data_IF_125332434777
#
_entry.id   IF_125332434777
#
_cell.length_a   1.000
_cell.length_b   1.000
_cell.length_c   1.000
_cell.angle_alpha   90.00
_cell.angle_beta   90.00
_cell.angle_gamma   90.00
#
_symmetry.space_group_name_H-M   'P 1'
#
loop_
_entity.id
_entity.type
_entity.pdbx_description
1 polymer ?
#
# COMPACT_ATOMS: atom_id res chain seq x y z
N UNK A 1 9.07 9.31 -7.83
CA UNK A 1 7.39 8.65 -8.01
C UNK A 1 6.87 8.84 -6.80
N UNK A 2 7.29 8.73 -5.82
CA UNK A 2 6.54 8.87 -4.60
C UNK A 2 5.93 10.09 -4.16
N UNK A 3 7.05 11.17 -4.39
CA UNK A 3 6.35 12.58 -4.40
C UNK A 3 4.95 13.00 -4.92
N UNK A 4 4.93 12.56 -5.73
CA UNK A 4 3.68 12.55 -6.63
C UNK A 4 2.68 12.16 -6.22
N UNK A 5 2.66 10.67 -5.64
CA UNK A 5 1.34 10.66 -5.06
C UNK A 5 1.15 10.77 -3.54
N UNK A 6 2.29 11.13 -3.10
CA UNK A 6 2.13 11.77 -1.38
C UNK A 6 1.84 12.95 -1.46
N UNK A 7 2.50 14.11 -3.01
CA UNK A 7 1.09 15.25 -3.08
C UNK A 7 0.11 15.21 -3.36
N UNK A 8 -0.60 14.30 -4.30
CA UNK A 8 -1.92 14.14 -3.86
C UNK A 8 -2.92 13.35 -2.97
N UNK A 9 -2.39 13.47 -1.81
CA UNK A 9 -2.83 12.89 -0.71
C UNK A 9 -2.59 14.04 0.57
N UNK A 10 -1.91 15.06 0.11
CA UNK A 10 -1.39 15.75 1.11
C UNK A 10 -3.08 16.49 1.82
N UNK A 11 -4.14 16.85 1.05
CA UNK A 11 -5.16 17.48 1.81
C UNK A 11 -5.56 16.44 2.58
N UNK A 12 -5.48 15.03 2.71
CA UNK A 12 -5.95 14.18 3.10
C UNK A 12 -4.87 12.82 3.70
N UNK A 13 -4.66 13.52 5.29
CA UNK A 13 -3.95 12.59 5.78
C UNK A 13 -3.82 11.46 6.38
N UNK A 14 -5.46 11.37 6.30
CA UNK A 14 -5.60 9.32 6.54
C UNK A 14 -5.82 9.28 5.54
N UNK A 15 -5.57 9.04 4.53
CA UNK A 15 -5.89 8.75 3.31
C UNK A 15 -3.93 8.20 3.06
N UNK A 16 -3.35 9.10 3.08
CA UNK A 16 -2.17 9.37 3.17
C UNK A 16 -1.57 8.26 4.00
N UNK A 17 -1.62 7.82 4.80
CA UNK A 17 -1.22 6.98 5.34
C UNK A 17 -1.55 5.28 4.79
N UNK A 18 -3.34 5.51 4.66
CA UNK A 18 -3.47 4.14 3.78
C UNK A 18 -2.52 4.02 3.13
N UNK A 19 -2.22 5.12 1.90
CA UNK A 19 -1.55 4.72 0.54
C UNK A 19 0.04 4.21 1.16
N UNK A 20 0.87 5.32 1.95
CA UNK A 20 1.94 4.75 2.66
C UNK A 20 1.74 3.48 2.88
N UNK A 21 1.01 3.12 3.47
CA UNK A 21 1.37 1.29 4.05
C UNK A 21 0.80 0.47 2.59
N UNK A 22 -0.28 0.80 1.77
CA UNK A 22 -0.50 0.05 0.83
C UNK A 22 1.08 -0.17 -0.08
N UNK A 23 1.78 0.74 -0.53
CA UNK A 23 2.94 1.04 -1.41
C UNK A 23 4.06 0.27 -0.28
N UNK A 24 4.31 0.18 1.07
CA UNK A 24 5.34 -0.32 1.64
C UNK A 24 5.05 -1.97 2.05
N UNK A 25 3.83 -2.43 1.88
CA UNK A 25 3.74 -3.55 1.69
C UNK A 25 3.31 -4.26 0.11
N UNK A 26 3.23 -3.15 -0.45
CA UNK A 26 2.77 -3.91 -2.32
C UNK A 26 1.37 -3.97 -1.84
N UNK A 27 0.50 -3.78 -1.25
CA UNK A 27 -0.73 -4.22 -1.80
C UNK A 27 -1.75 -3.44 -2.57
N UNK A 28 -2.31 -4.29 -3.33
CA UNK A 28 -3.46 -3.94 -4.33
C UNK A 28 -4.63 -3.39 -4.11
N UNK A 29 -4.97 -2.35 -4.81
CA UNK A 29 -6.33 -2.11 -4.72
C UNK A 29 -7.08 -2.82 -6.31
N UNK A 30 -8.03 -3.55 -5.90
CA UNK A 30 -8.66 -4.52 -7.06
C UNK A 30 -10.44 -4.18 -6.96
N UNK A 31 -10.85 -3.41 -7.79
CA UNK A 31 -12.22 -2.65 -7.62
C UNK A 31 -12.47 -1.91 -6.24
N UNK A 32 -13.77 -2.35 -5.57
CA UNK A 32 -13.53 -1.99 -3.72
C UNK A 32 -12.68 -2.26 -2.91
N UNK A 33 -11.90 -3.73 -2.90
CA UNK A 33 -11.31 -4.33 -2.19
C UNK A 33 -9.66 -4.22 -2.13
N UNK A 34 -9.26 -4.14 -1.14
CA UNK A 34 -7.70 -4.44 -1.12
C UNK A 34 -6.90 -5.93 -0.94
N UNK A 35 -5.58 -6.12 -1.79
CA UNK A 35 -5.15 -7.45 -1.27
C UNK A 35 -3.83 -7.55 -1.23
N UNK A 36 -3.26 -8.51 -0.78
CA UNK A 36 -1.73 -9.40 -0.30
C UNK A 36 -1.61 -10.67 -1.38
N UNK A 37 -1.22 -10.32 -2.44
CA UNK A 37 -1.51 -11.11 -3.55
C UNK A 37 -3.14 -11.57 -4.07
N UNK A 38 -3.39 -12.94 -3.14
CA UNK A 38 -4.49 -13.46 -3.51
C UNK A 38 -5.55 -13.36 -2.55
N UNK A 39 -4.78 -12.82 -1.09
CA UNK A 39 -5.48 -12.57 0.32
C UNK A 39 -6.63 -11.12 -0.19
N UNK A 40 -7.57 -11.18 0.31
CA UNK A 40 -8.39 -10.30 0.67
C UNK A 40 -8.04 -9.86 2.30
N UNK A 41 -7.82 -8.52 2.45
CA UNK A 41 -7.66 -8.04 3.69
C UNK A 41 -9.13 -6.89 3.58
N UNK A 42 -9.53 -7.34 4.80
CA UNK A 42 -10.49 -6.23 5.83
C UNK A 42 -9.75 -4.77 5.46
N UNK A 43 -10.83 -3.97 5.49
CA UNK A 43 -10.78 -2.50 5.37
C UNK A 43 -10.53 -2.25 7.17
N UNK A 44 -11.36 -2.68 7.96
CA UNK A 44 -11.22 -2.81 9.11
C UNK A 44 -9.64 -2.97 10.03
N UNK A 45 -9.60 -4.21 9.37
CA UNK A 45 -7.70 -4.71 9.64
C UNK A 45 -7.00 -3.25 8.88
N UNK A 46 -6.84 -3.21 7.98
CA UNK A 46 -6.13 -2.31 7.51
C UNK A 46 -6.09 -1.21 8.07
N UNK A 47 -7.51 -0.25 8.65
CA UNK A 47 -7.62 0.81 9.08
C UNK A 47 -6.93 0.87 10.48
N UNK A 48 -7.17 -0.21 11.79
CA UNK A 48 -5.89 -0.72 12.56
C UNK A 48 -4.78 -0.35 12.53
N UNK A 49 -4.12 -1.27 11.67
CA UNK A 49 -2.65 -1.21 11.02
C UNK A 49 -2.44 0.52 11.14
N UNK A 50 -2.89 0.93 10.27
CA UNK A 50 -2.47 2.32 9.94
C UNK A 50 -2.91 3.31 10.83
N UNK A 51 -3.92 3.08 11.75
CA UNK A 51 -3.88 3.84 13.16
C UNK A 51 -5.13 5.09 12.45
N UNK A 52 -6.33 4.21 11.44
CA UNK A 52 -6.69 5.42 11.33
C UNK A 52 -8.23 4.76 11.00
N UNK A 53 -9.35 6.31 10.77
CA UNK A 53 -10.51 4.99 10.78
C UNK A 53 -10.58 4.69 9.54
N UNK A 54 -11.70 3.59 9.57
CA UNK A 54 -12.51 2.62 8.48
C UNK A 54 -12.89 3.00 7.36
N UNK A 55 -13.72 4.77 7.53
CA UNK A 55 -13.82 5.10 6.52
C UNK A 55 -12.95 5.90 5.96
N UNK A 56 -11.81 6.18 6.30
CA UNK A 56 -10.49 6.76 5.84
C UNK A 56 -9.67 5.51 4.60
N UNK A 57 -10.49 4.66 4.89
CA UNK A 57 -9.65 3.09 3.93
C UNK A 57 -10.64 3.54 2.86
N UNK A 58 -11.72 3.15 3.01
CA UNK A 58 -13.14 3.35 2.16
C UNK A 58 -12.73 4.55 1.34
N UNK A 59 -12.13 5.95 1.79
CA UNK A 59 -12.37 6.66 0.56
C UNK A 59 -11.01 6.80 0.01
N UNK A 60 -9.92 6.32 0.69
CA UNK A 60 -8.84 5.85 0.34
C UNK A 60 -8.90 4.96 -1.04
N UNK A 61 -9.98 3.98 -1.14
CA UNK A 61 -10.14 3.03 -2.35
C UNK A 61 -10.95 3.97 -3.79
N UNK A 62 -11.96 4.76 -3.53
CA UNK A 62 -12.65 5.92 -3.71
C UNK A 62 -11.53 7.02 -4.51
N UNK A 63 -11.08 7.12 -4.12
CA UNK A 63 -10.24 8.46 -4.14
C UNK A 63 -9.09 7.54 -5.73
N UNK A 64 -8.56 6.71 -4.99
CA UNK A 64 -7.27 6.05 -6.04
C UNK A 64 -8.09 5.53 -7.43
N UNK A 65 -9.38 4.69 -7.18
CA UNK A 65 -10.39 4.38 -8.37
C UNK A 65 -10.70 5.59 -9.04
N UNK A 66 -11.29 6.68 -8.77
CA UNK A 66 -11.37 7.87 -9.44
C UNK A 66 -10.29 8.30 -10.43
N UNK A 67 -8.87 8.05 -10.32
CA UNK A 67 -7.72 8.75 -10.90
C UNK A 67 -7.19 7.86 -11.47
N UNK A 68 -7.38 7.93 -12.78
CA UNK A 68 -6.36 7.01 -13.79
C UNK A 68 -5.24 6.31 -13.24
N UNK A 69 -4.27 7.61 -12.96
CA UNK A 69 -2.87 7.35 -12.89
C UNK A 69 -2.98 6.54 -11.35
N UNK A 70 -3.41 7.08 -10.42
CA UNK A 70 -3.02 6.17 -9.43
C UNK A 70 -3.73 4.86 -9.59
N UNK A 71 -4.99 4.69 -10.32
CA UNK A 71 -5.15 3.13 -10.27
C UNK A 71 -4.55 2.55 -11.02
N UNK A 72 -3.75 2.79 -12.17
CA UNK A 72 -3.15 2.11 -12.94
C UNK A 72 -1.55 1.45 -11.90
N UNK A 73 -1.34 2.50 -11.43
CA UNK A 73 -0.17 1.89 -9.86
C UNK A 73 -0.58 1.08 -8.66
N UNK A 74 -1.71 1.48 -8.50
CA UNK A 74 -2.32 0.61 -7.16
C UNK A 74 -3.29 -0.79 -7.57
N UNK A 75 -3.83 -0.97 -8.63
CA UNK A 75 -3.69 -2.07 -9.42
C UNK A 75 -2.75 -3.15 -9.86
N UNK A 76 -1.83 -2.73 -9.44
CA UNK A 76 -0.38 -3.96 -10.43
C UNK A 76 0.46 -4.03 -8.62
N UNK A 77 0.92 -3.50 -8.65
CA UNK A 77 1.43 -3.65 -6.99
C UNK A 77 1.50 -5.27 -6.64
N UNK A 78 2.16 -5.76 -5.99
CA UNK A 78 2.63 -7.07 -5.68
C UNK A 78 3.07 -7.19 -4.36
N UNK A 79 2.71 -7.88 -3.39
CA UNK A 79 3.48 -7.91 -2.01
C UNK A 79 5.12 -9.14 -2.38
N UNK A 80 6.12 -8.43 -1.67
CA UNK A 80 7.45 -8.88 -2.08
C UNK A 80 7.56 -9.60 -0.51
N UNK A 81 8.94 -10.35 -0.17
CA UNK A 81 8.87 -10.79 0.71
C UNK A 81 10.32 -9.41 1.17
N UNK A 82 10.32 -8.99 2.21
CA UNK A 82 11.43 -8.67 2.95
C UNK A 82 12.62 -9.33 3.38
N UNK A 83 13.21 -9.60 2.47
CA UNK A 83 14.52 -10.98 3.51
C UNK A 83 15.73 -10.30 3.90
N UNK A 84 15.77 -9.03 4.16
CA UNK A 84 16.87 -8.30 5.02
C UNK A 84 17.22 -8.67 6.41
N UNK A 85 16.18 -8.86 7.12
CA UNK A 85 16.66 -9.77 8.41
C UNK A 85 16.84 -11.14 8.32
N UNK A 86 15.89 -12.38 7.09
CA UNK A 86 15.89 -13.59 7.23
C UNK A 86 17.22 -13.82 6.63
N UNK A 87 17.73 -13.29 5.59
CA UNK A 87 18.80 -13.61 4.68
C UNK A 87 19.76 -13.89 5.41
N UNK A 88 20.74 -13.70 6.57
CA UNK A 88 21.71 -14.17 7.14
C UNK A 88 21.53 -15.78 7.46
N UNK A 89 20.03 -15.67 8.16
CA UNK A 89 20.15 -17.42 8.64
C UNK A 89 20.12 -18.52 7.55
N UNK A 90 20.00 -18.27 5.87
CA UNK A 90 20.91 -18.58 4.98
C UNK A 90 21.52 -18.49 4.27
N UNK A 91 22.48 -17.36 4.78
CA UNK A 91 23.88 -17.05 4.20
C UNK A 91 23.83 -16.33 2.87
N UNK A 92 22.83 -15.74 2.91
CA UNK A 92 22.32 -14.47 1.53
C UNK A 92 23.01 -13.72 1.91
N UNK A 93 23.68 -12.81 0.51
CA UNK A 93 23.73 -11.75 0.31
C UNK A 93 22.49 -10.96 0.02
N UNK A 94 22.30 -9.46 0.84
CA UNK A 94 21.47 -8.75 0.16
C UNK A 94 21.89 -7.32 0.06
N UNK A 95 21.37 -6.92 -1.36
CA UNK A 95 21.02 -5.80 -1.86
C UNK A 95 19.63 -5.08 -2.00
N UNK A 96 19.42 -3.90 -0.72
CA UNK A 96 18.25 -3.12 -0.65
C UNK A 96 18.40 -1.78 -1.52
N UNK A 97 17.14 -1.63 -2.38
CA UNK A 97 17.91 -0.33 -2.95
C UNK A 97 16.14 0.30 -2.86
N UNK A 98 16.28 1.43 -2.27
CA UNK A 98 15.55 2.37 -1.42
C UNK A 98 14.98 3.37 -1.97
N UNK A 99 14.01 3.54 -2.84
CA UNK A 99 13.92 5.01 -3.61
C UNK A 99 13.29 6.20 -3.26
#
# INVERSE_FOLDING_TARGET
MWKKVYDYFQKYPAQQRVVEMLLAYGLRVDGKKIFCGKIELSDSKIARAAGVDRRAVVSTIETINKNKWLRKIFSTLQPTCHLKESAPQMNWGVIEIIP
#
